data_IF_172987155447
#
_entry.id   IF_172987155447
#
_cell.length_a   1.000
_cell.length_b   1.000
_cell.length_c   1.000
_cell.angle_alpha   90.00
_cell.angle_beta   90.00
_cell.angle_gamma   90.00
#
_symmetry.space_group_name_H-M   'P 1'
#
loop_
_entity.id
_entity.type
_entity.pdbx_description
1 polymer ?
#
# COMPACT_ATOMS: atom_id res chain seq x y z
N UNK A 1 17.58 -1.90 -86.57
CA UNK A 1 17.08 -0.58 -85.76
C UNK A 1 16.04 -0.78 -84.40
N UNK A 2 15.79 -2.14 -84.53
CA UNK A 2 15.37 -2.80 -83.21
C UNK A 2 15.60 -3.04 -81.80
N UNK A 3 16.93 -3.06 -81.66
CA UNK A 3 17.96 -2.92 -80.27
C UNK A 3 17.61 -1.49 -79.47
N UNK A 4 17.83 -0.45 -80.24
CA UNK A 4 17.87 1.17 -79.77
C UNK A 4 16.53 1.64 -79.21
N UNK A 5 15.16 1.10 -80.14
CA UNK A 5 13.70 1.40 -79.53
C UNK A 5 13.91 0.56 -77.87
N UNK A 6 14.32 -0.59 -78.30
CA UNK A 6 14.02 -1.62 -77.17
C UNK A 6 14.91 -0.79 -75.44
N UNK A 7 16.16 -0.63 -76.10
CA UNK A 7 16.74 0.08 -74.62
C UNK A 7 16.27 1.43 -74.37
N UNK A 8 15.82 2.29 -75.36
CA UNK A 8 14.95 3.09 -74.83
C UNK A 8 14.10 3.23 -74.01
N UNK A 9 13.00 1.82 -74.19
CA UNK A 9 12.06 1.78 -73.31
C UNK A 9 12.25 1.21 -72.08
N UNK A 10 13.20 0.53 -72.10
CA UNK A 10 14.01 0.16 -70.50
C UNK A 10 14.50 1.19 -69.76
N UNK A 11 15.24 2.34 -70.37
CA UNK A 11 15.81 3.51 -70.19
C UNK A 11 14.43 4.05 -69.47
N UNK A 12 13.44 4.54 -69.93
CA UNK A 12 12.28 5.17 -69.71
C UNK A 12 11.94 4.40 -68.48
N UNK A 13 11.18 3.04 -68.88
CA UNK A 13 10.44 2.24 -67.49
C UNK A 13 11.64 2.11 -66.06
N UNK A 14 12.90 2.02 -66.52
CA UNK A 14 13.51 2.27 -64.83
C UNK A 14 13.81 3.67 -64.36
N UNK A 15 13.54 5.15 -65.13
CA UNK A 15 13.47 6.41 -64.94
C UNK A 15 12.22 6.92 -64.19
N UNK A 16 11.26 6.10 -64.77
CA UNK A 16 10.17 6.06 -63.98
C UNK A 16 9.56 5.57 -62.53
N UNK A 17 10.58 4.36 -62.57
CA UNK A 17 10.41 3.33 -61.48
C UNK A 17 11.13 4.33 -60.18
N UNK A 18 12.29 4.91 -60.65
CA UNK A 18 12.77 5.86 -59.66
C UNK A 18 12.00 6.38 -59.11
N UNK A 19 11.42 7.21 -59.82
CA UNK A 19 10.42 8.64 -59.40
C UNK A 19 9.63 7.88 -58.32
N UNK A 20 8.97 7.05 -58.05
CA UNK A 20 7.73 6.73 -57.03
C UNK A 20 8.60 6.24 -56.05
N UNK A 21 9.96 5.60 -56.00
CA UNK A 21 10.58 5.39 -54.45
C UNK A 21 10.86 6.71 -54.06
N UNK A 22 10.86 8.00 -54.51
CA UNK A 22 11.62 9.40 -53.41
C UNK A 22 10.15 10.09 -52.87
N UNK A 23 8.62 9.40 -53.66
CA UNK A 23 7.07 10.02 -52.71
C UNK A 23 7.43 9.78 -51.29
N UNK A 24 7.85 8.78 -50.51
CA UNK A 24 7.72 8.35 -49.35
C UNK A 24 8.47 9.11 -48.70
N UNK A 25 9.19 10.20 -48.27
CA UNK A 25 9.79 11.11 -47.42
C UNK A 25 8.38 12.07 -46.81
N UNK A 26 7.81 11.29 -45.38
CA UNK A 26 7.68 11.85 -45.02
C UNK A 26 8.21 13.07 -44.07
N UNK A 27 7.84 14.98 -44.46
CA UNK A 27 8.30 15.52 -44.03
C UNK A 27 7.83 15.72 -42.12
N UNK A 28 9.41 15.64 -41.76
CA UNK A 28 9.50 16.08 -40.19
C UNK A 28 8.42 17.00 -40.13
N UNK A 29 7.62 16.08 -38.94
CA UNK A 29 6.35 16.93 -37.94
C UNK A 29 7.30 18.03 -37.79
N UNK A 30 6.96 19.38 -37.95
CA UNK A 30 7.34 20.46 -37.25
C UNK A 30 7.60 20.56 -35.93
N UNK A 31 9.12 20.82 -35.73
CA UNK A 31 9.24 20.76 -34.14
C UNK A 31 7.90 21.46 -33.54
N UNK A 32 7.52 21.46 -32.22
CA UNK A 32 6.98 22.10 -31.71
C UNK A 32 7.58 23.03 -30.92
N UNK A 33 7.65 24.06 -31.72
CA UNK A 33 8.99 25.75 -31.36
C UNK A 33 7.69 26.16 -30.25
N UNK A 34 6.80 25.86 -29.59
CA UNK A 34 5.57 26.55 -29.02
C UNK A 34 6.13 26.32 -27.67
N UNK A 35 5.68 27.67 -26.54
CA UNK A 35 5.74 27.98 -25.35
C UNK A 35 5.87 26.93 -24.45
N UNK A 36 5.92 25.29 -24.69
CA UNK A 36 6.21 24.25 -23.59
C UNK A 36 7.71 24.50 -23.02
N UNK A 37 8.26 25.39 -21.72
CA UNK A 37 8.68 25.30 -21.21
C UNK A 37 8.52 23.72 -20.72
N UNK A 38 9.54 22.73 -20.56
CA UNK A 38 9.70 21.54 -19.63
C UNK A 38 9.56 21.99 -18.17
N UNK A 39 8.62 22.41 -17.73
CA UNK A 39 8.71 22.67 -16.40
C UNK A 39 8.93 20.90 -15.33
N UNK A 40 10.17 21.03 -15.11
CA UNK A 40 10.15 19.51 -14.62
C UNK A 40 10.23 20.07 -12.85
N UNK A 41 9.51 20.19 -12.71
CA UNK A 41 9.19 19.87 -10.97
C UNK A 41 9.53 19.24 -10.29
N UNK A 42 10.42 18.62 -10.74
CA UNK A 42 11.11 17.47 -10.03
C UNK A 42 12.57 18.02 -9.34
N UNK A 43 12.91 17.65 -8.29
CA UNK A 43 14.12 18.25 -7.85
C UNK A 43 14.95 17.82 -8.13
N UNK A 44 16.03 18.00 -9.00
CA UNK A 44 17.26 17.73 -9.59
C UNK A 44 18.05 16.22 -8.64
N UNK A 45 17.79 16.59 -7.33
CA UNK A 45 18.44 16.00 -6.11
C UNK A 45 17.26 14.90 -6.10
N UNK A 46 17.44 13.50 -6.03
CA UNK A 46 17.01 12.21 -5.51
C UNK A 46 16.49 12.63 -4.06
N UNK A 47 15.10 12.79 -3.24
CA UNK A 47 14.72 12.75 -2.36
C UNK A 47 14.70 11.51 -2.07
N UNK A 48 15.62 10.41 -0.86
CA UNK A 48 14.97 9.38 -0.95
C UNK A 48 13.89 9.62 0.46
N UNK A 49 12.81 8.74 -0.46
CA UNK A 49 11.21 8.61 0.11
C UNK A 49 11.70 7.92 1.35
N UNK A 50 11.06 8.31 2.61
CA UNK A 50 11.30 7.90 3.98
C UNK A 50 10.53 6.14 3.87
N UNK A 51 11.87 4.94 3.65
CA UNK A 51 10.52 3.87 3.23
C UNK A 51 9.98 3.53 5.06
N UNK A 52 10.38 4.10 5.81
CA UNK A 52 10.24 3.78 7.15
C UNK A 52 8.83 4.49 7.57
N UNK A 53 7.58 3.84 7.03
CA UNK A 53 6.14 3.89 7.22
C UNK A 53 5.95 3.31 8.48
N UNK A 54 6.02 3.82 9.73
CA UNK A 54 5.37 2.74 11.07
C UNK A 54 4.16 2.45 10.55
N UNK A 55 3.86 1.29 11.45
CA UNK A 55 2.55 0.81 10.48
C UNK A 55 1.60 1.06 11.12
N UNK A 56 0.21 1.25 10.53
CA UNK A 56 -0.48 1.75 11.16
C UNK A 56 -1.69 -0.04 11.62
N UNK A 57 -1.80 0.34 12.81
CA UNK A 57 -2.67 -0.43 13.37
C UNK A 57 -4.19 0.45 13.21
N UNK A 58 -5.22 -0.71 12.35
CA UNK A 58 -6.33 -0.35 11.45
C UNK A 58 -6.85 -2.27 11.14
N UNK A 59 -8.80 -1.58 11.42
CA UNK A 59 -9.51 -3.05 10.86
C UNK A 59 -9.26 -2.65 9.39
N UNK A 60 -9.14 -3.86 8.83
CA UNK A 60 -9.74 -3.64 7.70
C UNK A 60 -10.83 -4.31 6.62
N UNK A 61 -11.73 -3.84 6.10
CA UNK A 61 -12.95 -4.75 5.43
C UNK A 61 -12.70 -6.05 4.98
N UNK A 62 -11.42 -6.70 5.01
CA UNK A 62 -10.87 -8.29 5.04
C UNK A 62 -11.13 -8.89 5.93
N UNK A 63 -10.94 -8.06 7.46
CA UNK A 63 -10.88 -8.89 8.62
C UNK A 63 -12.38 -9.27 9.15
N UNK A 64 -12.89 -10.71 9.04
CA UNK A 64 -14.07 -10.82 9.45
C UNK A 64 -13.76 -11.04 10.87
N UNK A 65 -12.98 -11.30 11.69
CA UNK A 65 -12.77 -11.49 13.23
C UNK A 65 -12.09 -10.81 13.98
N UNK A 66 -12.02 -10.78 15.22
CA UNK A 66 -10.42 -10.10 15.73
C UNK A 66 -9.31 -11.24 15.86
N UNK A 67 -9.56 -12.52 15.86
CA UNK A 67 -8.34 -13.51 15.64
C UNK A 67 -8.03 -12.88 13.90
N UNK A 68 -8.40 -13.10 13.03
CA UNK A 68 -8.21 -12.87 11.54
C UNK A 68 -7.55 -11.26 11.39
N UNK A 69 -7.76 -9.92 12.34
CA UNK A 69 -7.36 -9.03 12.24
C UNK A 69 -5.91 -9.01 12.92
N UNK A 70 -5.76 -9.81 14.10
CA UNK A 70 -4.88 -9.63 14.92
C UNK A 70 -3.74 -10.29 14.22
N UNK A 71 -4.09 -11.40 13.87
CA UNK A 71 -3.20 -12.12 12.79
C UNK A 71 -2.45 -11.79 11.27
N UNK A 72 -3.22 -10.64 10.88
CA UNK A 72 -2.73 -9.62 9.73
C UNK A 72 -2.00 -8.69 10.36
N UNK A 73 -1.87 -8.16 11.56
CA UNK A 73 -1.30 -7.48 12.11
C UNK A 73 0.15 -7.94 12.85
N UNK A 74 0.31 -9.09 13.25
CA UNK A 74 1.03 -9.77 13.73
C UNK A 74 1.86 -9.93 12.02
N UNK A 75 1.64 -10.38 11.80
CA UNK A 75 2.20 -10.82 10.30
C UNK A 75 2.77 -9.36 9.44
N UNK A 76 2.40 -8.30 9.30
CA UNK A 76 2.78 -7.18 8.63
C UNK A 76 3.58 -6.66 9.42
N UNK A 77 3.42 -6.51 10.86
CA UNK A 77 4.72 -5.79 11.72
C UNK A 77 5.89 -6.95 12.35
N UNK A 78 5.72 -8.07 11.67
CA UNK A 78 6.66 -9.18 11.86
C UNK A 78 6.84 -9.57 13.46
N UNK A 79 5.66 -9.87 14.28
CA UNK A 79 5.41 -10.12 15.26
C UNK A 79 4.61 -11.25 15.27
N UNK A 80 4.68 -12.12 16.74
CA UNK A 80 4.35 -13.32 16.57
C UNK A 80 2.47 -13.27 17.04
N UNK A 81 1.95 -14.08 16.65
CA UNK A 81 0.11 -13.96 17.63
C UNK A 81 0.27 -15.35 18.56
N UNK A 82 0.14 -15.15 19.63
CA UNK A 82 -0.37 -16.23 20.22
C UNK A 82 -2.17 -16.01 20.96
N UNK A 83 -2.79 -16.69 20.37
CA UNK A 83 -4.32 -16.31 20.47
C UNK A 83 -4.87 -17.38 21.30
N UNK A 84 -4.64 -17.27 22.49
CA UNK A 84 -5.45 -18.76 23.54
C UNK A 84 -6.51 -18.13 24.13
N UNK A 85 -7.82 -17.05 23.98
CA UNK A 85 -8.91 -17.41 23.86
C UNK A 85 -9.66 -18.70 23.06
N UNK A 86 -10.73 -19.41 23.91
CA UNK A 86 -10.91 -20.63 23.34
C UNK A 86 -12.12 -20.02 22.14
N UNK A 87 -12.75 -18.63 22.51
CA UNK A 87 -13.65 -18.51 21.34
C UNK A 87 -12.89 -16.68 20.37
N UNK A 88 -13.55 -17.23 19.27
CA UNK A 88 -12.41 -15.95 18.00
C UNK A 88 -14.21 -14.67 18.00
N UNK A 89 -14.31 -13.82 17.88
CA UNK A 89 -14.96 -12.73 17.95
C UNK A 89 -15.06 -12.31 16.66
N UNK A 90 -16.12 -11.91 16.31
CA UNK A 90 -16.37 -10.61 15.01
C UNK A 90 -16.25 -9.40 15.50
N UNK A 91 -15.36 -8.84 14.32
CA UNK A 91 -15.64 -6.98 14.51
C UNK A 91 -16.63 -6.26 14.50
N UNK A 92 -17.05 -5.55 15.39
CA UNK A 92 -18.10 -4.79 15.81
C UNK A 92 -18.07 -3.44 15.35
N UNK A 93 -18.60 -2.50 15.44
CA UNK A 93 -18.84 -1.09 14.94
C UNK A 93 -17.56 -0.20 15.86
N UNK A 94 -17.66 -0.45 17.30
CA UNK A 94 -16.65 0.29 17.73
C UNK A 94 -14.52 0.02 17.17
N UNK A 95 -14.37 -0.98 16.62
CA UNK A 95 -13.03 -1.49 16.60
C UNK A 95 -13.27 -0.61 15.50
N UNK A 96 -13.95 -0.16 14.26
CA UNK A 96 -13.74 0.43 13.28
C UNK A 96 -12.91 2.08 13.62
N UNK A 97 -13.51 2.23 14.86
CA UNK A 97 -12.57 3.61 15.38
C UNK A 97 -11.20 3.48 15.95
N UNK A 98 -10.90 2.34 15.76
CA UNK A 98 -9.23 2.00 16.49
C UNK A 98 -8.58 2.40 15.21
N UNK A 99 -7.41 3.32 14.98
CA UNK A 99 -6.40 3.81 14.30
C UNK A 99 -5.59 4.31 14.59
N UNK A 100 -4.06 3.74 15.15
CA UNK A 100 -2.90 4.03 15.86
C UNK A 100 -1.76 3.63 15.10
N UNK A 101 -0.25 4.12 15.06
CA UNK A 101 0.63 3.68 14.85
C UNK A 101 1.42 3.07 16.08
N UNK A 102 0.82 3.36 17.38
CA UNK A 102 1.04 2.31 18.50
C UNK A 102 0.34 1.23 18.82
N UNK A 103 1.53 0.20 18.72
CA UNK A 103 0.77 -1.06 19.36
C UNK A 103 -0.01 -0.97 20.45
N UNK A 104 0.87 -0.49 21.34
CA UNK A 104 0.03 -1.04 22.68
C UNK A 104 -1.24 0.14 23.42
N UNK A 105 -1.39 0.96 22.45
CA UNK A 105 -3.01 1.55 22.61
C UNK A 105 -3.72 1.33 21.35
N UNK A 106 -3.45 0.27 20.24
CA UNK A 106 -4.16 -0.61 20.05
C UNK A 106 -4.93 -1.41 20.24
N UNK A 107 -3.93 -2.09 21.15
CA UNK A 107 -4.20 -3.58 21.68
C UNK A 107 -4.79 -3.06 23.81
N UNK A 108 -4.57 -1.46 23.72
CA UNK A 108 -5.54 -1.01 24.87
C UNK A 108 -6.86 -0.65 24.74
N UNK A 109 -7.21 -0.20 23.23
CA UNK A 109 -8.29 -0.01 22.60
C UNK A 109 -9.19 -1.24 22.38
N UNK A 110 -8.38 -2.15 22.15
CA UNK A 110 -9.38 -3.61 21.89
C UNK A 110 -9.46 -3.84 23.08
N UNK A 111 -8.54 -4.31 24.02
CA UNK A 111 -9.01 -4.90 25.32
C UNK A 111 -10.23 -3.81 25.85
N UNK A 112 -10.63 -2.74 25.60
CA UNK A 112 -11.57 -2.00 26.47
C UNK A 112 -12.89 -2.25 25.58
N UNK A 113 -12.79 -2.41 24.31
CA UNK A 113 -13.85 -2.64 22.94
C UNK A 113 -14.30 -4.21 23.62
N UNK A 114 -13.21 -5.02 23.88
CA UNK A 114 -13.43 -6.38 23.91
C UNK A 114 -13.53 -7.33 25.76
N UNK A 115 -14.37 -5.72 26.86
CA UNK A 115 -13.91 -6.04 28.47
C UNK A 115 -14.91 -6.68 28.63
N UNK A 116 -16.24 -7.00 27.98
CA UNK A 116 -17.60 -7.37 28.25
C UNK A 116 -17.11 -9.13 28.34
N UNK A 117 -16.86 -9.75 27.10
CA UNK A 117 -16.57 -10.29 26.39
C UNK A 117 -15.27 -11.32 27.35
N UNK A 118 -14.97 -10.51 28.39
CA UNK A 118 -13.53 -11.39 28.85
C UNK A 118 -12.30 -11.35 28.15
N UNK A 119 -12.10 -10.98 27.12
CA UNK A 119 -11.04 -10.50 26.67
C UNK A 119 -9.98 -10.01 26.85
N UNK A 120 -8.79 -10.52 27.07
CA UNK A 120 -7.60 -9.52 27.30
C UNK A 120 -6.38 -9.50 26.52
N UNK A 121 -6.27 -8.52 25.48
CA UNK A 121 -5.28 -8.18 24.71
C UNK A 121 -4.01 -7.57 25.74
N UNK A 122 -2.80 -8.39 25.23
CA UNK A 122 -1.48 -7.94 25.71
C UNK A 122 -0.40 -7.59 24.68
N UNK A 123 0.16 -6.64 24.72
CA UNK A 123 1.58 -6.63 23.29
C UNK A 123 2.99 -6.43 24.21
N UNK A 124 3.68 -7.55 23.84
CA UNK A 124 4.84 -7.14 24.23
C UNK A 124 6.15 -6.78 22.78
N UNK A 125 7.21 -6.46 22.71
CA UNK A 125 7.79 -6.03 21.44
C UNK A 125 7.58 -6.92 20.41
N UNK A 126 7.98 -8.01 20.74
CA UNK A 126 7.55 -9.48 19.47
C UNK A 126 6.58 -10.39 19.14
N UNK A 127 5.34 -9.85 20.58
CA UNK A 127 4.60 -11.00 20.13
C UNK A 127 3.22 -10.70 21.13
N UNK A 128 1.87 -10.14 20.56
CA UNK A 128 0.44 -10.18 21.07
C UNK A 128 -0.07 -11.54 21.31
N UNK A 129 -0.46 -11.05 22.68
CA UNK A 129 -1.07 -12.17 23.51
C UNK A 129 -3.00 -11.95 23.86
N UNK A 130 -3.76 -12.94 22.94
CA UNK A 130 -5.15 -12.56 23.54
C UNK A 130 -5.34 -13.75 24.89
N UNK A 131 -6.16 -13.72 25.49
CA UNK A 131 -6.59 -14.14 26.66
C UNK A 131 -7.55 -13.86 27.14
N UNK A 132 -8.16 -15.15 27.78
CA UNK A 132 -9.63 -14.71 28.87
C UNK A 132 -9.16 -13.90 30.08
N UNK A 133 -9.78 -12.55 29.93
CA UNK A 133 -9.85 -12.06 31.59
C UNK A 133 -10.73 -13.26 32.82
N UNK A 134 -9.89 -12.86 33.46
CA UNK A 134 -10.43 -13.43 34.77
C UNK A 134 -11.13 -12.41 35.41
N UNK A 135 -12.38 -12.48 35.63
CA UNK A 135 -13.14 -11.38 36.15
C UNK A 135 -13.09 -10.86 37.65
N UNK A 136 -11.69 -11.31 38.00
CA UNK A 136 -11.66 -10.85 39.68
C UNK A 136 -10.13 -10.59 39.20
N UNK A 137 -9.98 -9.45 38.17
CA UNK A 137 -8.21 -8.60 37.67
C UNK A 137 -8.93 -7.47 37.30
N UNK A 138 -10.15 -7.05 37.55
CA UNK A 138 -11.19 -5.68 37.09
C UNK A 138 -11.07 -5.28 38.63
N UNK A 139 -9.75 -5.13 39.12
CA UNK A 139 -10.14 -3.81 39.90
C UNK A 139 -9.81 -2.40 39.48
N UNK A 140 -10.51 -1.56 40.04
CA UNK A 140 -10.29 0.14 39.22
C UNK A 140 -8.93 0.36 40.18
N UNK A 141 -8.23 1.06 39.32
CA UNK A 141 -7.04 1.78 39.96
C UNK A 141 -6.98 2.74 40.39
N UNK A 142 -8.08 2.89 41.35
CA UNK A 142 -8.55 4.09 42.27
C UNK A 142 -8.28 4.41 43.49
N UNK A 143 -7.84 2.81 44.36
CA UNK A 143 -7.27 3.30 45.62
C UNK A 143 -6.15 3.55 46.12
N UNK A 144 -5.24 4.20 45.35
CA UNK A 144 -3.60 4.42 45.39
C UNK A 144 -3.26 5.79 46.17
N UNK A 145 -4.24 6.20 46.80
CA UNK A 145 -3.81 7.54 47.21
C UNK A 145 -4.70 8.34 48.46
N UNK A 146 -4.46 6.99 49.28
CA UNK A 146 -5.46 7.42 50.77
C UNK A 146 -4.38 6.67 52.08
N UNK A 147 -2.99 6.79 51.64
CA UNK A 147 -2.30 6.25 53.45
C UNK A 147 -1.09 7.10 53.06
N UNK A 148 -1.32 8.13 53.33
CA UNK A 148 -0.35 9.33 53.89
C UNK A 148 -0.55 10.00 54.94
N UNK A 149 -0.91 9.26 56.20
CA UNK A 149 -0.75 10.63 57.58
C UNK A 149 0.47 10.26 58.38
#
# INVERSE_FOLDING_TARGET
MKTRTEILIYFAFLALMSGVLASCATRPAPGINGRWKVVNHYAETTEAIPLYQSYMFYPSPMDGTLKTMLTRWARDSKMTLSYLHPSDFTLHAPVAHVQTSNLQEAVSQLSAIYAEQLVSITATANQIVVRASDPAQIEPAENASLTTN
#
